data_IF_083814859490
#
_entry.id   IF_083814859490
#
_cell.length_a   1.000
_cell.length_b   1.000
_cell.length_c   1.000
_cell.angle_alpha   90.00
_cell.angle_beta   90.00
_cell.angle_gamma   90.00
#
_symmetry.space_group_name_H-M   'P 1'
#
loop_
_entity.id
_entity.type
_entity.pdbx_description
1 polymer ?
#
# COMPACT_ATOMS: atom_id res chain seq x y z
N UNK A 1 5.93 -7.88 -9.10
CA UNK A 1 6.77 -6.98 -8.73
C UNK A 1 6.24 -5.55 -8.96
N UNK A 2 6.11 -3.95 -8.54
CA UNK A 2 5.55 -2.75 -8.70
C UNK A 2 6.64 -1.98 -10.09
N UNK A 3 6.57 -1.41 -10.60
CA UNK A 3 7.47 -0.72 -11.12
C UNK A 3 7.76 0.43 -10.01
N UNK A 4 9.16 1.03 -10.01
CA UNK A 4 9.82 1.70 -9.06
C UNK A 4 9.03 3.03 -9.63
N UNK A 5 8.31 3.72 -10.47
CA UNK A 5 7.24 4.31 -10.78
C UNK A 5 5.97 4.47 -9.74
N UNK A 6 5.51 3.57 -9.59
CA UNK A 6 4.28 2.72 -9.09
C UNK A 6 4.95 3.02 -7.50
N UNK A 7 6.17 3.00 -6.95
CA UNK A 7 6.48 2.74 -6.13
C UNK A 7 6.28 4.37 -5.52
N UNK A 8 6.90 5.08 -6.52
CA UNK A 8 7.44 6.49 -6.39
C UNK A 8 5.70 7.46 -5.99
N UNK A 9 4.91 6.87 -6.65
CA UNK A 9 3.65 7.05 -6.82
C UNK A 9 2.89 6.71 -5.22
N UNK A 10 3.27 5.65 -5.05
CA UNK A 10 2.12 5.18 -3.58
C UNK A 10 3.06 6.33 -2.54
N UNK A 11 4.24 6.27 -2.36
CA UNK A 11 5.26 7.30 -1.37
C UNK A 11 4.64 8.49 -1.77
N UNK A 12 4.50 9.30 -2.54
CA UNK A 12 4.31 10.56 -2.77
C UNK A 12 2.32 10.41 -2.57
N UNK A 13 1.38 9.84 -2.46
CA UNK A 13 0.37 9.31 -2.01
C UNK A 13 0.31 9.57 -0.40
N UNK A 14 1.75 8.79 -0.06
CA UNK A 14 1.71 9.04 1.67
C UNK A 14 2.03 10.20 2.06
N UNK A 15 3.06 11.00 1.61
CA UNK A 15 3.85 12.01 2.53
C UNK A 15 2.89 13.48 1.85
N UNK A 16 1.92 13.30 1.00
CA UNK A 16 0.98 13.94 0.47
C UNK A 16 -0.03 14.09 2.21
N UNK A 17 -0.30 12.82 3.17
CA UNK A 17 -1.26 12.71 3.74
C UNK A 17 -0.52 12.21 5.18
N UNK A 18 0.98 12.07 5.52
CA UNK A 18 1.41 11.93 6.57
C UNK A 18 2.39 12.87 6.53
N UNK A 19 3.19 13.76 7.57
CA UNK A 19 3.56 14.54 8.11
C UNK A 19 4.52 13.78 8.57
N UNK A 20 5.93 13.94 8.92
CA UNK A 20 7.00 13.13 9.74
C UNK A 20 7.70 14.74 9.99
N UNK A 21 7.06 15.03 11.44
CA UNK A 21 8.15 16.60 11.93
C UNK A 21 9.58 16.55 12.39
N UNK A 22 10.07 15.56 12.46
CA UNK A 22 11.03 15.15 13.21
C UNK A 22 12.17 15.02 12.07
N UNK A 23 12.09 14.75 10.68
CA UNK A 23 12.74 14.60 9.38
C UNK A 23 12.35 15.85 8.53
N UNK A 24 13.68 16.22 7.82
CA UNK A 24 13.31 17.01 6.60
C UNK A 24 12.81 15.68 5.31
N UNK A 25 11.83 17.25 4.71
CA UNK A 25 11.03 16.35 3.52
C UNK A 25 11.69 15.33 2.60
N UNK A 26 13.32 15.42 2.19
CA UNK A 26 13.93 14.42 1.69
C UNK A 26 14.24 13.45 2.50
N UNK A 27 14.28 13.22 3.69
CA UNK A 27 14.71 12.21 4.74
C UNK A 27 13.18 11.37 4.76
N UNK A 28 12.33 12.35 5.45
CA UNK A 28 10.97 11.49 5.25
C UNK A 28 10.09 10.67 3.66
N UNK A 29 10.66 11.38 2.66
CA UNK A 29 10.03 11.07 1.48
C UNK A 29 10.96 9.34 1.62
N UNK A 30 12.32 9.32 1.83
CA UNK A 30 13.06 8.83 2.09
C UNK A 30 12.43 6.92 3.09
N UNK A 31 12.07 8.00 4.13
CA UNK A 31 11.36 6.55 5.11
C UNK A 31 10.41 6.28 4.25
N UNK A 32 9.62 7.12 3.59
CA UNK A 32 7.84 6.44 3.49
C UNK A 32 8.04 5.67 2.51
N UNK A 33 9.13 6.10 1.50
CA UNK A 33 9.40 4.52 0.04
C UNK A 33 10.15 3.44 0.96
N UNK A 34 10.59 3.53 1.47
CA UNK A 34 11.52 2.08 2.22
C UNK A 34 10.31 1.65 3.18
N UNK A 35 9.36 2.13 3.77
CA UNK A 35 8.19 2.01 4.35
C UNK A 35 7.08 1.18 3.60
N UNK A 36 7.12 1.83 1.97
CA UNK A 36 6.42 1.44 0.74
C UNK A 36 6.85 -0.17 -0.01
N UNK A 37 7.99 0.14 -0.04
CA UNK A 37 9.05 -1.32 -0.47
C UNK A 37 8.98 -2.38 0.55
N UNK A 38 8.71 -2.69 1.73
CA UNK A 38 8.60 -3.41 2.77
C UNK A 38 7.44 -3.91 3.02
N UNK A 39 6.65 -3.15 2.68
CA UNK A 39 5.03 -3.52 2.56
C UNK A 39 4.85 -4.52 1.82
N UNK A 40 5.63 -3.97 0.40
CA UNK A 40 4.56 -4.62 -0.92
C UNK A 40 5.54 -5.78 -1.06
N UNK A 41 6.90 -5.76 -0.05
CA UNK A 41 7.81 -7.20 -0.32
C UNK A 41 7.13 -8.09 0.50
N UNK A 42 6.27 -7.79 1.71
CA UNK A 42 5.65 -8.87 2.40
C UNK A 42 4.12 -9.24 1.42
N UNK A 43 3.13 -8.13 1.08
CA UNK A 43 2.42 -8.67 0.29
C UNK A 43 2.95 -9.17 -0.46
N UNK A 44 4.10 -9.90 -1.59
CA UNK A 44 4.57 -10.37 -2.07
C UNK A 44 4.63 -11.86 -1.62
N UNK A 45 5.08 -11.99 -0.68
CA UNK A 45 5.66 -13.18 -0.22
C UNK A 45 4.31 -13.90 0.30
N UNK A 46 3.23 -13.22 0.72
CA UNK A 46 2.45 -13.43 1.94
C UNK A 46 0.55 -13.50 1.27
N UNK A 47 0.69 -13.00 -0.18
CA UNK A 47 -0.52 -12.80 -0.90
C UNK A 47 -0.72 -13.68 -2.33
N UNK A 48 -1.80 -14.78 -2.83
CA UNK A 48 -1.63 -15.57 -4.01
C UNK A 48 -1.18 -14.90 -4.97
N UNK A 49 -0.60 -15.52 -5.94
CA UNK A 49 -0.17 -14.59 -7.25
C UNK A 49 -1.47 -13.86 -8.00
N UNK A 50 -2.15 -14.72 -7.68
CA UNK A 50 -3.95 -14.79 -8.39
C UNK A 50 -4.24 -12.99 -8.08
N UNK A 51 -4.13 -12.99 -6.33
CA UNK A 51 -4.55 -11.19 -6.23
C UNK A 51 -3.73 -10.28 -7.05
N UNK A 52 -2.22 -10.60 -7.09
CA UNK A 52 -0.72 -9.63 -7.50
C UNK A 52 -1.28 -9.78 -9.13
N UNK A 53 -1.95 -10.65 -9.79
CA UNK A 53 -2.72 -10.02 -11.43
C UNK A 53 -3.68 -9.56 -11.28
N UNK A 54 -4.47 -8.54 -10.36
CA UNK A 54 -5.10 -8.16 -10.03
C UNK A 54 -4.66 -6.32 -10.59
N UNK A 55 -3.16 -6.58 -10.26
CA UNK A 55 -2.56 -4.83 -10.11
C UNK A 55 -2.30 -5.02 -11.77
N UNK A 56 -2.56 -6.21 -13.01
CA UNK A 56 -1.88 -5.84 -14.37
C UNK A 56 -3.19 -5.78 -15.12
N UNK A 57 -4.01 -6.89 -14.91
CA UNK A 57 -4.95 -6.86 -15.41
C UNK A 57 -6.83 -6.55 -14.44
N UNK A 58 -6.93 -5.24 -15.16
CA UNK A 58 -8.06 -4.76 -14.19
C UNK A 58 -9.52 -5.22 -14.87
N UNK A 59 -9.33 -6.15 -15.71
CA UNK A 59 -10.93 -7.18 -15.53
C UNK A 59 -10.95 -8.17 -14.69
N UNK A 60 -9.47 -8.57 -14.05
CA UNK A 60 -9.83 -9.58 -12.93
C UNK A 60 -10.06 -8.84 -11.01
N UNK A 61 -9.96 -8.00 -11.16
CA UNK A 61 -10.11 -7.39 -9.46
C UNK A 61 -10.94 -7.80 -9.26
N UNK A 62 -11.05 -7.17 -7.70
CA UNK A 62 -11.79 -7.48 -6.37
C UNK A 62 -13.57 -6.67 -7.68
N UNK A 63 -14.50 -7.37 -7.63
CA UNK A 63 -15.76 -6.79 -7.87
C UNK A 63 -17.15 -6.51 -7.07
N UNK A 64 -16.99 -5.16 -6.32
CA UNK A 64 -17.84 -4.67 -5.27
C UNK A 64 -19.75 -5.08 -5.85
N UNK A 65 -19.92 -4.77 -6.98
CA UNK A 65 -21.01 -5.33 -7.38
C UNK A 65 -21.41 -6.93 -7.52
N UNK A 66 -20.23 -7.74 -7.09
CA UNK A 66 -20.52 -9.04 -6.78
C UNK A 66 -20.01 -9.52 -5.55
N UNK A 67 -20.39 -8.63 -4.62
CA UNK A 67 -19.95 -8.48 -2.78
C UNK A 67 -18.99 -8.68 -2.69
N UNK A 68 -17.60 -7.92 -3.14
CA UNK A 68 -16.29 -7.99 -2.58
C UNK A 68 -16.60 -7.12 -1.86
N UNK A 69 -16.16 -7.01 -0.59
CA UNK A 69 -16.44 -5.96 0.51
C UNK A 69 -14.94 -5.43 0.77
N UNK A 70 -14.69 -4.21 -0.11
CA UNK A 70 -13.49 -3.53 -0.17
C UNK A 70 -12.61 -3.38 1.36
N UNK A 71 -13.62 -2.70 1.76
CA UNK A 71 -12.84 -2.03 2.98
C UNK A 71 -12.77 -3.42 4.10
N UNK A 72 -13.32 -3.91 4.21
CA UNK A 72 -12.96 -5.23 4.81
C UNK A 72 -11.44 -6.04 4.39
N UNK A 73 -10.99 -6.23 3.33
CA UNK A 73 -10.23 -6.42 2.57
C UNK A 73 -9.05 -5.34 2.82
N UNK A 74 -9.21 -4.18 2.58
CA UNK A 74 -8.18 -3.50 3.02
C UNK A 74 -8.00 -3.15 4.55
N UNK A 75 -8.89 -3.32 5.72
CA UNK A 75 -8.46 -3.18 6.98
C UNK A 75 -7.70 -4.83 7.21
N UNK A 76 -8.43 -5.69 6.94
CA UNK A 76 -7.76 -6.45 6.94
C UNK A 76 -6.13 -7.00 6.66
N UNK A 77 -5.70 -6.35 5.36
CA UNK A 77 -4.19 -6.20 4.77
C UNK A 77 -3.57 -5.07 5.74
N UNK A 78 -4.19 -3.92 5.92
CA UNK A 78 -3.59 -2.67 7.02
C UNK A 78 -2.98 -4.30 8.09
N UNK A 79 -4.12 -4.43 9.16
CA UNK A 79 -3.88 -5.25 10.14
C UNK A 79 -2.62 -6.36 10.17
N UNK A 80 -2.77 -7.10 9.05
CA UNK A 80 -1.76 -8.19 8.81
C UNK A 80 -0.46 -7.09 8.60
N UNK A 81 -0.17 -6.11 7.86
CA UNK A 81 0.67 -5.66 7.20
C UNK A 81 1.52 -5.07 8.62
N UNK A 82 0.69 -3.82 9.66
CA UNK A 82 1.17 -3.66 11.15
C UNK A 82 1.61 -4.90 12.02
N UNK A 83 1.05 -5.81 11.78
CA UNK A 83 1.56 -7.31 12.37
C UNK A 83 3.21 -7.88 12.21
N UNK A 84 3.52 -7.59 10.92
CA UNK A 84 4.58 -8.10 10.27
C UNK A 84 5.88 -6.88 10.14
N UNK A 85 5.14 -5.73 9.74
CA UNK A 85 6.30 -4.87 9.73
C UNK A 85 6.62 -3.52 10.93
N UNK A 86 7.55 -3.69 10.76
CA UNK A 86 7.92 -2.34 11.96
C UNK A 86 8.93 -1.66 11.54
N UNK A 87 9.13 -0.12 11.50
CA UNK A 87 9.71 0.90 10.16
C UNK A 87 10.08 1.74 11.62
N UNK A 88 11.59 1.72 11.24
CA UNK A 88 12.55 2.73 12.24
C UNK A 88 12.52 3.90 12.54
N UNK A 89 11.88 4.66 13.46
CA UNK A 89 11.73 6.13 13.56
C UNK A 89 9.83 6.37 13.90
N UNK A 90 9.32 5.29 12.90
CA UNK A 90 7.78 5.91 13.25
C UNK A 90 7.46 5.19 14.30
N UNK A 91 6.34 5.85 15.29
CA UNK A 91 5.21 5.07 15.85
C UNK A 91 4.42 4.68 15.82
N UNK A 92 3.89 3.36 15.75
CA UNK A 92 2.80 2.55 15.77
C UNK A 92 1.34 3.56 15.24
N UNK A 93 1.28 4.83 15.95
CA UNK A 93 -0.43 5.47 14.88
C UNK A 93 0.23 5.98 13.04
N UNK A 94 1.53 6.37 13.59
CA UNK A 94 2.05 6.73 11.95
C UNK A 94 2.53 5.99 11.35
N UNK A 95 2.40 4.52 11.73
CA UNK A 95 2.93 3.56 10.78
C UNK A 95 1.54 2.73 10.78
N UNK A 96 0.32 2.98 11.24
CA UNK A 96 -0.79 2.51 10.68
C UNK A 96 -0.76 3.58 9.44
N UNK A 97 -0.93 4.75 9.42
CA UNK A 97 -1.37 5.08 8.47
C UNK A 97 -0.52 5.41 7.33
N UNK A 98 0.77 5.20 7.91
CA UNK A 98 1.57 5.19 6.13
C UNK A 98 1.30 3.47 5.79
N UNK A 99 0.70 2.64 6.31
CA UNK A 99 0.52 1.14 5.85
C UNK A 99 -1.38 1.47 5.29
N UNK A 100 -2.02 2.14 5.82
CA UNK A 100 -3.30 2.63 5.73
C UNK A 100 -3.32 3.23 4.32
N UNK A 101 -2.79 4.00 4.06
CA UNK A 101 -2.57 4.99 2.70
C UNK A 101 -1.69 3.63 1.25
N UNK A 102 -1.18 3.63 1.53
CA UNK A 102 -0.16 2.27 1.00
C UNK A 102 -1.17 1.46 0.63
N UNK A 103 -2.09 0.41 1.54
CA UNK A 103 -3.15 -0.28 1.29
C UNK A 103 -4.22 0.08 0.52
N UNK A 104 -5.04 1.32 0.72
CA UNK A 104 -5.72 2.10 0.07
C UNK A 104 -5.25 1.99 -1.40
N UNK A 105 -4.00 2.46 -1.48
CA UNK A 105 -3.61 3.03 -3.16
C UNK A 105 -3.93 1.62 -4.02
N UNK A 106 -3.21 0.18 -3.49
CA UNK A 106 -2.81 -1.55 -3.59
C UNK A 106 -4.26 -1.47 -4.02
N UNK A 107 -4.97 -1.82 -3.24
CA UNK A 107 -6.53 -2.73 -2.94
C UNK A 107 -7.49 -1.67 -3.76
N UNK A 108 -7.48 -0.42 -3.58
CA UNK A 108 -8.11 0.40 -4.90
C UNK A 108 -7.35 -0.02 -6.38
N UNK A 109 -6.36 -0.25 -6.66
CA UNK A 109 -5.85 -0.58 -7.82
C UNK A 109 -6.12 -2.15 -8.24
N UNK A 110 -6.08 -3.10 -7.09
CA UNK A 110 -6.89 -4.16 -7.24
C UNK A 110 -8.60 -4.71 -8.06
N UNK A 111 -9.16 -3.13 -7.73
CA UNK A 111 -10.39 -3.10 -7.62
C UNK A 111 -10.78 -3.29 -8.98
N UNK A 112 -11.52 -4.20 -9.57
CA UNK A 112 -12.06 -4.23 -10.90
C UNK A 112 -12.11 -2.79 -11.66
N UNK A 113 -11.92 -2.81 -12.87
CA UNK A 113 -11.65 -1.21 -13.85
C UNK A 113 -10.59 -0.23 -13.16
N UNK A 114 -10.16 -0.55 -12.34
CA UNK A 114 -9.23 0.38 -11.61
C UNK A 114 -7.58 0.44 -12.15
N UNK A 115 -7.14 1.18 -11.86
CA UNK A 115 -5.22 1.11 -12.67
C UNK A 115 -4.66 1.49 -11.36
N UNK A 116 -3.58 1.29 -10.73
CA UNK A 116 -2.44 2.03 -10.26
C UNK A 116 -1.56 3.16 -11.47
N UNK A 117 -1.70 4.27 -11.23
CA UNK A 117 -1.53 5.14 -11.92
C UNK A 117 0.27 4.96 -11.93
N UNK A 118 0.68 5.46 -13.01
CA UNK A 118 2.32 5.73 -13.66
C UNK A 118 2.71 7.07 -13.38
#
# INVERSE_FOLDING_TARGET
>A
MLSNEQVVYIANKINEKVNLPVLGEKAEFFIIKKAVTKVLDILEDEIPEEYLDFLEDTAKGFDPEQGANIQLIKDNVVEFVNQKVNIPLLNEETEKEVFGVAIDVLVDAMTKDKKLEQ
#
